data_IF_895058808845
#
_entry.id   IF_895058808845
#
_cell.length_a   1.000
_cell.length_b   1.000
_cell.length_c   1.000
_cell.angle_alpha   90.00
_cell.angle_beta   90.00
_cell.angle_gamma   90.00
#
_symmetry.space_group_name_H-M   'P 1'
#
loop_
_entity.id
_entity.type
_entity.pdbx_description
1 polymer ?
#
# COMPACT_ATOMS: atom_id res chain seq x y z
N UNK A 1 12.52 -24.29 2.91
CA UNK A 1 13.49 -24.96 2.05
C UNK A 1 14.35 -25.34 3.12
N UNK A 2 14.94 -27.08 3.33
CA UNK A 2 15.53 -27.74 4.36
C UNK A 2 17.17 -27.26 3.94
N UNK A 3 18.00 -27.57 5.08
CA UNK A 3 19.40 -26.87 5.17
C UNK A 3 20.22 -27.71 4.36
N UNK A 4 20.13 -29.38 4.21
CA UNK A 4 20.63 -29.63 3.35
C UNK A 4 20.52 -29.34 2.06
N UNK A 5 19.19 -29.32 0.95
CA UNK A 5 19.01 -28.34 -0.17
C UNK A 5 19.41 -27.10 -0.21
N UNK A 6 19.36 -26.84 0.79
CA UNK A 6 20.43 -25.24 0.74
C UNK A 6 22.01 -25.31 0.20
N UNK A 7 22.44 -26.44 1.07
CA UNK A 7 23.86 -26.56 0.98
C UNK A 7 24.25 -27.32 0.05
N UNK A 8 23.45 -28.31 -0.97
CA UNK A 8 23.71 -29.06 -1.76
C UNK A 8 24.05 -28.00 -3.20
N UNK A 9 22.88 -27.12 -2.93
CA UNK A 9 22.92 -25.63 -4.14
C UNK A 9 23.72 -24.68 -4.02
N UNK A 10 24.35 -24.52 -2.89
CA UNK A 10 25.48 -23.86 -3.02
C UNK A 10 24.87 -22.33 -2.05
N UNK A 11 23.31 -22.72 -1.74
CA UNK A 11 23.15 -20.87 -1.37
C UNK A 11 23.21 -21.07 0.75
N UNK A 12 23.14 -19.09 0.08
CA UNK A 12 23.53 -19.23 1.88
C UNK A 12 22.51 -18.32 2.15
N UNK A 13 21.05 -18.12 1.25
CA UNK A 13 19.98 -17.29 2.34
C UNK A 13 18.87 -17.97 1.50
N UNK A 14 17.68 -18.47 2.22
CA UNK A 14 16.58 -18.76 1.38
C UNK A 14 16.31 -18.00 0.77
N UNK A 15 15.09 -18.33 -0.44
CA UNK A 15 14.42 -17.73 -1.33
C UNK A 15 13.45 -16.49 -0.77
N UNK A 16 12.98 -16.47 0.05
CA UNK A 16 11.92 -15.48 1.00
C UNK A 16 13.04 -14.02 1.30
N UNK A 17 14.45 -14.09 1.12
CA UNK A 17 15.18 -13.54 1.96
C UNK A 17 15.90 -12.75 0.93
N UNK A 18 15.51 -13.32 -0.62
CA UNK A 18 16.00 -12.64 -2.07
C UNK A 18 15.55 -11.06 -1.70
N UNK A 19 16.09 -10.16 -2.33
CA UNK A 19 16.09 -8.71 -3.05
C UNK A 19 14.99 -9.06 -3.73
N UNK A 20 14.56 -7.56 -4.52
CA UNK A 20 13.42 -7.53 -5.05
C UNK A 20 13.87 -7.57 -6.80
N UNK A 21 13.44 -8.04 -7.32
CA UNK A 21 13.76 -8.56 -8.57
C UNK A 21 13.14 -7.63 -10.11
N UNK A 22 13.66 -6.56 -10.33
CA UNK A 22 13.25 -5.44 -10.90
C UNK A 22 13.20 -5.42 -12.53
N UNK A 23 12.14 -5.46 -13.14
CA UNK A 23 12.05 -5.27 -14.42
C UNK A 23 11.17 -3.68 -15.20
N UNK A 24 11.29 -3.82 -16.27
CA UNK A 24 11.16 -2.28 -16.88
C UNK A 24 10.23 -2.20 -16.53
N UNK A 25 8.53 -2.98 -16.88
CA UNK A 25 7.45 -3.07 -16.65
C UNK A 25 6.95 -2.44 -15.12
N UNK A 26 7.62 -2.88 -13.88
CA UNK A 26 7.75 -2.69 -12.69
C UNK A 26 8.18 -1.51 -12.42
N UNK A 27 9.34 -0.79 -13.04
CA UNK A 27 9.76 0.14 -12.68
C UNK A 27 9.10 1.39 -13.35
N UNK A 28 8.22 1.11 -14.66
CA UNK A 28 7.32 2.10 -15.41
C UNK A 28 6.03 2.15 -14.44
N UNK A 29 5.77 0.54 -13.68
CA UNK A 29 4.30 0.93 -12.86
C UNK A 29 4.41 1.61 -11.60
N UNK A 30 5.65 1.74 -10.92
CA UNK A 30 6.01 2.61 -9.70
C UNK A 30 6.10 3.76 -10.34
N UNK A 31 6.73 4.09 -11.35
CA UNK A 31 6.48 5.29 -11.43
C UNK A 31 5.54 6.05 -11.71
N UNK A 32 3.97 5.61 -12.14
CA UNK A 32 2.92 6.05 -12.31
C UNK A 32 2.17 5.72 -11.19
N UNK A 33 2.97 4.95 -9.80
CA UNK A 33 2.14 4.57 -8.76
C UNK A 33 2.32 6.25 -7.98
N UNK A 34 3.45 6.28 -8.04
CA UNK A 34 4.22 7.45 -6.99
C UNK A 34 3.59 8.62 -7.69
N UNK A 35 3.52 8.47 -9.55
CA UNK A 35 2.74 9.95 -10.01
C UNK A 35 1.21 10.08 -9.29
N UNK A 36 0.84 9.04 -9.35
CA UNK A 36 -0.65 8.78 -8.70
C UNK A 36 -0.75 9.37 -7.20
N UNK A 37 -0.02 8.78 -6.36
CA UNK A 37 0.19 9.09 -5.19
C UNK A 37 -0.03 10.96 -5.08
N UNK A 38 1.14 11.82 -5.65
CA UNK A 38 1.15 13.03 -5.53
C UNK A 38 -0.32 13.53 -5.80
N UNK A 39 -0.95 12.85 -6.84
CA UNK A 39 -2.51 13.56 -7.21
C UNK A 39 -3.48 12.86 -5.75
N UNK A 40 -3.31 12.40 -5.27
CA UNK A 40 -4.60 12.22 -3.86
C UNK A 40 -5.28 10.48 -4.58
N UNK A 41 -6.49 10.43 -3.61
CA UNK A 41 -7.73 9.73 -3.97
C UNK A 41 -6.79 7.82 -3.94
N UNK A 42 -7.58 7.29 -4.70
CA UNK A 42 -7.65 5.77 -3.97
C UNK A 42 -7.22 5.29 -5.54
N UNK A 43 -6.01 4.34 -4.92
CA UNK A 43 -5.21 3.76 -5.88
C UNK A 43 -5.26 2.13 -5.55
N UNK A 44 -5.96 1.48 -6.54
CA UNK A 44 -5.78 0.15 -6.44
C UNK A 44 -4.94 -0.83 -7.16
N UNK A 45 -3.86 -2.06 -6.41
CA UNK A 45 -3.13 -2.40 -7.09
C UNK A 45 -3.69 -4.26 -6.84
N UNK A 46 -3.48 -4.64 -7.84
CA UNK A 46 -4.56 -5.83 -7.76
C UNK A 46 -3.58 -6.81 -8.77
N UNK A 47 -3.61 -8.82 -8.33
CA UNK A 47 -2.54 -9.31 -8.95
C UNK A 47 -3.02 -10.82 -7.87
N UNK A 48 -3.10 -11.84 -8.88
CA UNK A 48 -3.43 -13.38 -8.62
C UNK A 48 -2.37 -13.59 -6.95
N UNK A 49 -2.74 -14.45 -6.43
CA UNK A 49 -2.20 -15.25 -5.25
C UNK A 49 -0.61 -15.66 -5.84
N UNK A 50 0.14 -15.32 -4.92
CA UNK A 50 1.40 -15.80 -5.11
C UNK A 50 2.40 -14.84 -6.43
N UNK A 51 1.70 -13.65 -7.27
CA UNK A 51 2.20 -13.22 -7.86
C UNK A 51 3.23 -11.84 -7.19
N UNK A 52 3.66 -11.89 -6.11
CA UNK A 52 4.60 -10.74 -5.79
C UNK A 52 4.15 -9.37 -5.03
N UNK A 53 2.74 -9.68 -4.61
CA UNK A 53 2.12 -8.28 -4.21
C UNK A 53 2.46 -7.46 -3.23
N UNK A 54 2.71 -8.42 -2.09
CA UNK A 54 3.53 -8.02 -0.68
C UNK A 54 4.85 -7.31 -0.63
N UNK A 55 5.85 -8.09 -1.94
CA UNK A 55 6.67 -7.97 -1.75
C UNK A 55 7.02 -6.49 -2.19
N UNK A 56 6.42 -6.42 -3.89
CA UNK A 56 5.81 -4.80 -4.36
C UNK A 56 5.35 -4.15 -3.77
N UNK A 57 4.88 -3.98 -2.65
CA UNK A 57 4.39 -3.30 -1.69
C UNK A 57 5.48 -2.48 -0.86
N UNK A 58 6.09 -3.84 -0.44
CA UNK A 58 7.20 -3.58 0.59
C UNK A 58 8.37 -2.59 -0.22
N UNK A 59 9.03 -2.79 -1.34
CA UNK A 59 9.88 -2.40 -1.84
C UNK A 59 9.35 -0.92 -2.90
N UNK A 60 7.96 -0.94 -2.84
CA UNK A 60 7.15 0.66 -3.25
C UNK A 60 7.43 1.47 -2.05
N UNK A 61 6.90 0.79 -1.01
CA UNK A 61 7.22 1.97 0.32
C UNK A 61 8.96 2.21 0.86
N UNK A 62 9.25 1.20 0.93
CA UNK A 62 11.01 1.83 0.64
C UNK A 62 11.17 2.93 -0.20
N UNK A 63 11.23 2.68 -0.87
CA UNK A 63 11.16 3.68 -2.19
C UNK A 63 10.93 5.16 -1.74
N UNK A 64 9.32 4.82 -0.98
CA UNK A 64 9.02 6.18 -0.80
C UNK A 64 9.74 6.66 0.66
N UNK A 65 9.94 5.98 1.60
CA UNK A 65 10.36 6.29 2.69
C UNK A 65 12.06 7.16 2.63
N UNK A 66 12.87 6.60 1.69
CA UNK A 66 14.35 6.66 1.10
C UNK A 66 14.15 8.51 0.60
N UNK A 67 13.09 8.62 -0.22
CA UNK A 67 12.76 9.68 -1.01
C UNK A 67 12.63 10.61 -0.56
N UNK A 68 11.92 9.99 0.98
CA UNK A 68 11.77 10.91 2.13
C UNK A 68 10.35 12.27 1.83
N UNK A 69 9.65 12.10 0.22
CA UNK A 69 9.02 13.04 -0.31
C UNK A 69 7.60 13.30 0.36
N UNK A 70 7.12 11.64 0.59
CA UNK A 70 5.89 11.40 0.92
C UNK A 70 6.08 10.92 2.28
N UNK A 71 4.79 11.06 3.08
CA UNK A 71 4.68 10.45 4.31
C UNK A 71 3.93 9.34 4.17
N UNK A 72 4.51 8.28 5.09
CA UNK A 72 4.10 6.37 4.35
C UNK A 72 3.49 6.04 5.65
N UNK A 73 2.29 5.83 5.47
CA UNK A 73 1.64 5.40 6.46
C UNK A 73 0.75 4.07 6.21
N UNK A 74 1.12 2.80 7.07
CA UNK A 74 0.34 1.67 6.89
C UNK A 74 -0.60 1.16 7.97
N UNK A 75 -1.77 0.71 7.47
CA UNK A 75 -2.58 -0.29 8.38
C UNK A 75 -1.73 -1.47 8.38
N UNK A 76 -1.94 -1.56 10.06
CA UNK A 76 -1.10 -2.73 10.77
C UNK A 76 -2.03 -3.76 11.12
N UNK A 77 -3.73 -3.73 10.60
CA UNK A 77 -4.56 -4.71 11.30
C UNK A 77 -4.01 -6.01 10.73
N UNK A 78 -3.97 -7.08 11.54
CA UNK A 78 -3.64 -8.74 10.69
C UNK A 78 -4.99 -8.93 10.32
N UNK A 79 -5.91 -9.06 10.80
CA UNK A 79 -7.44 -9.18 10.27
C UNK A 79 -7.98 -7.91 9.74
N UNK A 80 -7.98 -8.22 8.26
CA UNK A 80 -8.53 -6.95 7.12
C UNK A 80 -10.00 -6.74 7.72
N UNK A 81 -11.00 -8.01 7.76
CA UNK A 81 -12.18 -8.26 8.06
C UNK A 81 -12.57 -7.40 8.85
N UNK A 82 -12.10 -6.84 9.87
CA UNK A 82 -12.30 -6.21 11.31
C UNK A 82 -11.58 -4.37 11.24
N UNK A 83 -10.71 -3.95 10.19
CA UNK A 83 -10.92 -2.93 9.34
C UNK A 83 -11.69 -2.43 9.54
N UNK A 84 -11.64 -0.75 10.16
CA UNK A 84 -12.96 -0.19 9.73
C UNK A 84 -12.32 1.50 9.60
N UNK A 85 -12.94 2.56 9.50
CA UNK A 85 -12.54 3.42 9.35
C UNK A 85 -11.68 4.07 10.59
N UNK A 86 -11.96 3.70 11.68
CA UNK A 86 -11.31 4.26 13.35
C UNK A 86 -9.83 3.71 12.78
N UNK A 87 -10.13 2.37 13.00
CA UNK A 87 -8.31 1.86 12.58
C UNK A 87 -7.63 2.33 11.70
N UNK A 88 -7.79 3.46 10.68
CA UNK A 88 -7.28 3.52 9.04
C UNK A 88 -6.75 5.27 9.82
N UNK A 89 -7.91 5.94 10.74
CA UNK A 89 -7.72 7.12 11.65
C UNK A 89 -6.59 6.96 12.37
N UNK A 90 -6.56 6.07 13.08
CA UNK A 90 -5.78 5.41 14.05
C UNK A 90 -4.18 5.48 13.28
N UNK A 91 -4.11 4.30 12.58
CA UNK A 91 -2.64 4.33 11.95
C UNK A 91 -2.20 5.98 11.28
N UNK A 92 -3.31 6.92 10.42
CA UNK A 92 -2.49 7.93 10.13
C UNK A 92 -2.04 9.41 11.17
N UNK A 93 -3.17 8.87 12.48
CA UNK A 93 -2.30 9.48 13.58
C UNK A 93 -1.20 8.74 14.27
N UNK A 94 -1.14 8.06 14.64
CA UNK A 94 0.35 7.43 14.77
C UNK A 94 1.79 7.52 13.87
N UNK A 95 1.38 7.88 12.54
CA UNK A 95 1.98 7.73 11.65
C UNK A 95 2.40 9.69 11.41
N UNK A 96 1.41 10.24 11.99
CA UNK A 96 1.53 11.84 11.67
C UNK A 96 1.86 12.48 12.98
N UNK A 97 1.42 11.89 14.06
CA UNK A 97 2.33 12.52 15.47
C UNK A 97 3.01 13.03 15.45
N UNK A 98 3.67 14.40 15.76
CA UNK A 98 4.71 14.73 16.14
C UNK A 98 5.01 14.84 17.42
N UNK A 99 4.23 15.01 18.40
CA UNK A 99 4.47 14.80 20.00
C UNK A 99 3.86 13.57 20.72
N UNK A 100 4.84 13.20 21.30
CA UNK A 100 4.74 11.72 22.59
C UNK A 100 3.08 12.02 23.22
N UNK A 101 2.03 12.97 23.31
CA UNK A 101 1.31 13.72 23.84
C UNK A 101 -0.03 13.44 22.57
N UNK A 102 0.23 13.43 21.54
CA UNK A 102 -0.77 13.64 20.33
C UNK A 102 -1.67 12.49 20.36
N UNK A 103 -2.87 12.31 21.51
CA UNK A 103 -3.94 11.47 21.64
C UNK A 103 -4.89 11.64 20.58
N UNK A 104 -5.48 10.24 19.90
CA UNK A 104 -6.75 10.81 18.98
C UNK A 104 -7.62 10.91 19.48
N UNK A 105 -8.52 11.79 19.39
CA UNK A 105 -9.75 11.98 19.79
C UNK A 105 -10.60 10.95 20.05
N UNK A 106 -11.62 10.99 20.70
CA UNK A 106 -12.81 10.00 20.77
C UNK A 106 -13.83 10.35 20.07
N UNK A 107 -13.79 11.36 19.83
CA UNK A 107 -15.16 12.37 19.01
C UNK A 107 -14.91 12.26 17.87
N UNK A 108 -15.96 12.09 16.76
CA UNK A 108 -15.75 12.30 15.56
C UNK A 108 -15.10 13.51 14.84
N UNK A 109 -15.85 14.26 15.11
CA UNK A 109 -15.49 16.08 14.67
C UNK A 109 -14.23 16.31 15.15
N UNK A 110 -13.87 16.45 16.68
CA UNK A 110 -12.51 16.16 17.29
C UNK A 110 -11.37 15.41 16.27
N UNK A 111 -11.90 14.39 16.13
CA UNK A 111 -10.88 13.73 15.56
C UNK A 111 -10.28 14.12 13.96
N UNK A 112 -11.67 14.09 13.13
CA UNK A 112 -10.90 15.48 11.98
C UNK A 112 -10.33 16.29 12.03
N UNK A 113 -10.89 17.67 12.84
CA UNK A 113 -10.24 18.55 13.19
C UNK A 113 -8.42 18.13 13.49
N UNK A 114 -8.51 17.52 14.69
CA UNK A 114 -7.20 17.00 15.03
C UNK A 114 -6.25 16.24 13.74
N UNK A 115 -6.43 15.42 12.71
CA UNK A 115 -6.26 14.93 11.93
C UNK A 115 -6.09 16.41 10.99
N UNK A 116 -6.71 17.13 10.17
CA UNK A 116 -6.73 18.42 9.32
C UNK A 116 -5.63 18.80 9.61
N UNK A 117 -5.14 19.11 11.30
CA UNK A 117 -4.12 20.06 12.24
C UNK A 117 -2.75 19.27 11.90
N UNK A 118 -2.69 18.17 12.28
CA UNK A 118 -1.29 17.35 11.78
C UNK A 118 -1.16 16.96 10.32
N UNK A 119 -1.91 17.45 9.51
CA UNK A 119 -1.76 17.22 7.70
C UNK A 119 -0.97 18.49 7.59
N UNK A 120 -1.77 19.62 8.16
CA UNK A 120 -1.08 20.94 7.71
C UNK A 120 0.44 21.21 8.54
N UNK A 121 0.40 20.90 9.81
CA UNK A 121 1.62 20.47 10.02
C UNK A 121 2.87 20.04 9.25
N UNK A 122 2.46 18.74 9.03
CA UNK A 122 3.51 17.88 7.96
C UNK A 122 3.58 18.14 6.80
N UNK A 123 2.78 19.00 6.50
CA UNK A 123 2.87 19.91 4.98
C UNK A 123 3.79 19.11 3.65
N UNK A 124 3.72 17.91 3.37
CA UNK A 124 3.72 16.45 2.61
C UNK A 124 2.73 15.60 2.18
N UNK A 125 2.86 15.51 0.94
CA UNK A 125 1.47 13.99 0.64
C UNK A 125 1.70 13.08 1.43
N UNK A 126 0.31 12.30 1.44
CA UNK A 126 0.33 11.30 2.53
C UNK A 126 0.16 9.48 1.37
N UNK A 127 0.30 8.52 2.05
CA UNK A 127 0.42 7.61 0.93
C UNK A 127 -0.22 6.74 2.25
N UNK A 128 -1.36 6.22 2.44
CA UNK A 128 -1.63 5.07 3.29
C UNK A 128 -1.84 3.85 2.60
N UNK A 129 -1.09 3.02 2.76
CA UNK A 129 -1.24 1.61 2.54
C UNK A 129 -2.08 0.07 3.24
N UNK A 130 -2.60 -0.13 2.50
CA UNK A 130 -4.00 -1.13 3.15
C UNK A 130 -3.53 -2.58 1.76
N UNK A 131 -2.82 -3.36 3.04
CA UNK A 131 -2.66 -4.70 2.39
C UNK A 131 -3.94 -6.03 2.23
N UNK A 132 -3.93 -6.82 1.65
CA UNK A 132 -5.22 -7.39 1.32
C UNK A 132 -6.80 -6.83 1.06
N UNK A 133 -6.73 -5.02 0.57
CA UNK A 133 -7.71 -4.87 1.08
C UNK A 133 -9.37 -5.93 0.38
N UNK A 134 -8.91 -6.88 -0.38
CA UNK A 134 -10.15 -7.11 -0.95
C UNK A 134 -10.88 -7.82 0.04
N UNK A 135 -10.57 -8.34 1.27
CA UNK A 135 -11.34 -8.32 2.75
C UNK A 135 -11.85 -7.33 3.45
N UNK A 136 -11.84 -5.63 3.39
CA UNK A 136 -12.21 -4.62 3.58
C UNK A 136 -14.10 -5.00 3.69
N UNK A 137 -14.49 -4.81 4.50
CA UNK A 137 -16.06 -4.61 4.34
C UNK A 137 -16.48 -3.38 3.20
N UNK A 138 -17.29 -3.71 2.77
CA UNK A 138 -17.55 -2.27 1.48
C UNK A 138 -17.87 -1.07 2.12
N UNK A 139 -18.70 -0.61 3.41
CA UNK A 139 -18.70 0.23 4.14
C UNK A 139 -17.45 1.41 4.02
N UNK A 140 -16.19 0.09 4.84
CA UNK A 140 -14.60 0.58 5.05
C UNK A 140 -14.29 1.41 3.51
N UNK A 141 -14.55 0.40 2.20
CA UNK A 141 -14.25 1.12 0.68
C UNK A 141 -15.12 2.47 0.74
N UNK A 142 -16.09 2.67 0.82
CA UNK A 142 -17.01 3.83 1.12
C UNK A 142 -16.49 4.88 1.84
N UNK A 143 -15.82 4.59 3.37
CA UNK A 143 -15.58 5.54 4.41
C UNK A 143 -14.12 6.00 3.71
N UNK A 144 -13.66 5.51 2.91
CA UNK A 144 -12.21 5.85 2.42
C UNK A 144 -12.06 7.22 1.73
N UNK A 145 -13.53 7.09 0.66
CA UNK A 145 -13.97 8.80 0.40
C UNK A 145 -13.84 9.53 1.25
N UNK A 146 -14.75 9.19 2.16
CA UNK A 146 -14.76 10.68 3.24
C UNK A 146 -12.93 10.88 3.96
N UNK A 147 -12.84 9.92 4.08
CA UNK A 147 -11.06 10.23 4.70
C UNK A 147 -10.28 10.96 3.50
N UNK A 148 -10.22 10.29 2.36
CA UNK A 148 -9.32 11.70 1.37
C UNK A 148 -9.78 12.91 1.58
N UNK A 149 -11.84 12.89 1.45
CA UNK A 149 -12.10 14.04 1.28
C UNK A 149 -11.90 15.22 2.61
N UNK A 150 -11.79 14.43 3.74
CA UNK A 150 -11.22 15.12 5.20
C UNK A 150 -9.95 15.88 4.70
N UNK A 151 -8.82 14.86 4.14
CA UNK A 151 -7.49 15.71 4.16
C UNK A 151 -7.61 16.70 2.91
N UNK A 152 -8.03 16.67 1.50
CA UNK A 152 -8.79 17.42 0.92
C UNK A 152 -8.94 18.75 1.15
N UNK A 153 -9.75 18.81 2.22
CA UNK A 153 -10.72 20.06 2.73
C UNK A 153 -9.76 21.02 4.02
N UNK A 154 -8.15 20.09 4.35
CA UNK A 154 -7.53 20.70 5.26
C UNK A 154 -6.13 21.18 3.90
N UNK A 155 -6.40 21.23 2.52
CA UNK A 155 -5.56 21.49 1.62
C UNK A 155 -3.75 20.68 1.52
N UNK A 156 -4.47 19.31 2.03
CA UNK A 156 -3.94 17.94 2.06
C UNK A 156 -3.44 17.49 0.93
N UNK A 157 -3.03 16.10 0.72
CA UNK A 157 -2.77 14.90 -0.05
C UNK A 157 -3.13 13.73 0.30
N UNK A 158 -4.35 13.02 0.33
CA UNK A 158 -3.73 11.71 0.97
C UNK A 158 -4.13 10.74 -0.46
N UNK A 159 -3.29 9.67 -0.83
CA UNK A 159 -3.26 8.43 -1.67
C UNK A 159 -3.86 7.45 -0.56
N UNK A 160 -4.89 6.19 -0.89
CA UNK A 160 -5.08 5.15 0.10
C UNK A 160 -4.60 4.22 -1.24
N UNK A 161 -3.59 3.26 -1.22
CA UNK A 161 -2.89 1.99 -1.81
C UNK A 161 -3.60 0.78 -1.03
N UNK A 162 -4.67 0.77 -1.93
CA UNK A 162 -5.73 -0.66 -1.81
C UNK A 162 -4.64 -1.46 -2.51
N UNK A 163 -4.25 -2.54 -1.64
CA UNK A 163 -3.94 -3.92 -2.36
C UNK A 163 -4.11 -5.29 -2.10
N UNK A 164 -4.32 -5.85 -3.10
CA UNK A 164 -5.42 -7.06 -3.18
C UNK A 164 -5.19 -8.22 -4.13
N UNK A 165 -6.31 -9.07 -4.06
CA UNK A 165 -6.70 -9.88 -5.21
C UNK A 165 -7.63 -9.43 -6.20
N UNK A 166 -7.86 -9.50 -7.44
CA UNK A 166 -8.73 -9.09 -8.40
C UNK A 166 -9.66 -9.04 -8.33
N UNK A 167 -10.68 -9.33 -7.47
CA UNK A 167 -11.51 -9.58 -7.10
C UNK A 167 -12.15 -7.89 -6.15
N UNK A 168 -11.09 -7.31 -5.98
CA UNK A 168 -11.34 -5.98 -5.08
C UNK A 168 -11.12 -4.68 -6.26
N UNK A 169 -10.31 -4.97 -7.35
CA UNK A 169 -11.38 -4.23 -8.65
C UNK A 169 -12.42 -3.96 -9.55
N UNK A 170 -12.87 -5.35 -9.12
CA UNK A 170 -14.22 -6.18 -9.42
C UNK A 170 -15.21 -5.80 -8.42
N UNK A 171 -15.09 -5.53 -7.12
CA UNK A 171 -15.88 -4.61 -6.04
C UNK A 171 -15.92 -3.45 -6.81
N UNK A 172 -15.07 -2.72 -6.95
CA UNK A 172 -14.75 -1.39 -7.09
C UNK A 172 -15.60 -1.06 -8.39
N UNK A 173 -15.40 -1.62 -9.10
CA UNK A 173 -16.63 -1.52 -10.34
C UNK A 173 -18.27 -1.63 -10.21
N UNK A 174 -18.29 -2.54 -9.17
CA UNK A 174 -19.66 -2.41 -8.50
C UNK A 174 -20.64 -0.87 -8.71
N UNK A 175 -22.19 -1.31 -9.03
CA UNK A 175 -22.78 0.42 -9.20
C UNK A 175 -22.72 0.66 -7.79
N UNK A 176 -22.83 -0.66 -6.45
CA UNK A 176 -22.85 0.18 -4.65
C UNK A 176 -21.43 0.76 -4.66
N UNK A 177 -20.29 0.72 -5.81
CA UNK A 177 -19.14 1.28 -5.32
C UNK A 177 -18.63 2.53 -5.90
N UNK A 178 -19.12 2.61 -7.45
CA UNK A 178 -19.17 3.75 -8.58
C UNK A 178 -19.01 4.88 -8.35
N UNK A 179 -19.16 5.85 -6.97
CA UNK A 179 -18.66 7.00 -6.76
C UNK A 179 -17.02 6.68 -6.22
N UNK A 180 -17.09 5.30 -5.88
CA UNK A 180 -15.44 5.44 -5.10
C UNK A 180 -14.70 4.73 -6.74
N UNK A 181 -14.90 4.08 -7.53
CA UNK A 181 -14.42 2.89 -8.35
C UNK A 181 -13.75 3.85 -9.54
N UNK A 182 -14.97 5.17 -9.54
CA UNK A 182 -14.98 5.84 -10.87
C UNK A 182 -13.76 6.94 -11.10
N UNK A 183 -13.13 7.27 -9.42
CA UNK A 183 -12.14 7.92 -9.40
C UNK A 183 -10.97 7.32 -8.97
N UNK A 184 -11.28 5.37 -8.91
CA UNK A 184 -10.02 4.81 -8.36
C UNK A 184 -8.99 4.43 -9.64
N UNK A 185 -7.51 4.87 -9.37
CA UNK A 185 -6.99 4.30 -10.82
C UNK A 185 -6.11 2.56 -10.20
N UNK A 186 -6.55 2.02 -10.91
CA UNK A 186 -6.77 0.18 -11.03
C UNK A 186 -5.09 0.13 -11.79
N UNK A 187 -4.55 -0.45 -11.12
CA UNK A 187 -3.07 -1.33 -11.39
C UNK A 187 -2.85 -2.55 -11.09
N UNK A 188 -2.91 -3.31 -12.33
CA UNK A 188 -2.48 -4.65 -11.96
C UNK A 188 -1.20 -5.25 -12.55
N UNK A 189 -0.68 -6.42 -11.16
CA UNK A 189 0.93 -7.00 -11.36
C UNK A 189 0.45 -8.31 -12.08
N UNK A 190 0.87 -8.11 -13.09
CA UNK A 190 1.30 -8.90 -14.26
C UNK A 190 2.37 -10.13 -14.09
N UNK A 191 2.01 -11.53 -14.66
CA UNK A 191 2.84 -12.06 -14.62
C UNK A 191 4.33 -11.66 -15.18
N UNK A 192 5.51 -12.54 -14.86
CA UNK A 192 6.69 -12.36 -15.39
C UNK A 192 6.73 -12.31 -16.88
N UNK A 193 5.78 -13.41 -17.45
CA UNK A 193 5.95 -14.05 -18.24
C UNK A 193 7.63 -14.17 -19.17
N UNK A 194 7.64 -13.39 -20.36
CA UNK A 194 9.33 -13.32 -20.95
C UNK A 194 10.39 -13.38 -19.94
N UNK A 195 10.18 -12.65 -18.82
CA UNK A 195 11.52 -12.34 -17.86
C UNK A 195 11.70 -13.77 -16.75
N UNK A 196 10.45 -14.57 -16.97
CA UNK A 196 10.30 -15.78 -15.62
C UNK A 196 12.11 -16.39 -15.88
N UNK A 197 12.59 -16.71 -17.25
CA UNK A 197 14.18 -17.49 -16.74
C UNK A 197 14.83 -16.35 -16.27
N UNK A 198 15.01 -15.18 -16.37
CA UNK A 198 16.14 -14.23 -15.99
C UNK A 198 15.69 -14.33 -14.57
N UNK A 199 14.35 -13.81 -13.89
CA UNK A 199 14.03 -14.32 -12.42
C UNK A 199 14.97 -15.20 -11.66
N UNK A 200 14.93 -16.33 -12.36
CA UNK A 200 14.92 -17.80 -11.82
C UNK A 200 16.90 -17.71 -12.18
N UNK A 201 17.38 -16.90 -12.49
CA UNK A 201 18.55 -17.13 -12.57
C UNK A 201 18.45 -16.18 -11.89
N UNK A 202 18.77 -14.98 -11.80
CA UNK A 202 18.56 -13.88 -10.26
C UNK A 202 18.62 -14.55 -8.90
N UNK A 203 17.20 -15.08 -9.09
CA UNK A 203 16.69 -15.50 -7.49
C UNK A 203 17.70 -16.56 -7.24
N UNK A 204 18.63 -17.56 -8.01
CA UNK A 204 18.99 -18.66 -7.61
C UNK A 204 20.95 -17.68 -7.15
N UNK A 205 21.26 -17.01 -8.32
CA UNK A 205 22.45 -16.46 -7.88
C UNK A 205 22.23 -15.66 -6.42
N UNK A 206 20.97 -14.59 -6.51
CA UNK A 206 21.27 -13.37 -5.11
C UNK A 206 21.06 -14.41 -3.62
N UNK A 207 20.32 -15.87 -4.13
CA UNK A 207 21.01 -16.87 -2.77
C UNK A 207 21.85 -17.15 -2.37
N UNK A 208 23.16 -17.25 -3.71
CA UNK A 208 24.24 -17.83 -3.35
C UNK A 208 25.51 -16.39 -2.80
N UNK A 209 25.36 -15.77 -3.04
CA UNK A 209 26.03 -14.45 -2.37
C UNK A 209 25.20 -14.41 -0.98
#
# INVERSE_FOLDING_TARGET
MEIESMKYYGMNKEFSKADYFETENYQNMFTNIKLAIKNGGLIALTGIVGIGKTTTLRRLQQDLREENKILVSKSLATDKRHVNINTLYTALFVDLATKKDDKMPTQAEKRERKLQSLIKERNKPIALFIDEAHDLHPRTLISLKHLVETVEDANGTLAVIAVGHPKLANDLRNPALEEIGARAKLFELGALGVNSPKFIEWLINSCKN
#
